data_IF_153260235938
#
_entry.id   IF_153260235938
#
_cell.length_a   1.000
_cell.length_b   1.000
_cell.length_c   1.000
_cell.angle_alpha   90.00
_cell.angle_beta   90.00
_cell.angle_gamma   90.00
#
_symmetry.space_group_name_H-M   'P 1'
#
loop_
_entity.id
_entity.type
_entity.pdbx_description
1 polymer ?
#
# COMPACT_ATOMS: atom_id res chain seq x y z
N UNK A 1 -11.25 18.56 -14.11
CA UNK A 1 -10.13 17.94 -12.72
C UNK A 1 -10.36 16.38 -13.38
N UNK A 2 -8.78 16.58 -13.69
CA UNK A 2 -8.23 14.88 -14.42
C UNK A 2 -8.25 14.16 -13.60
N UNK A 3 -8.81 12.70 -14.14
CA UNK A 3 -8.64 11.30 -13.08
C UNK A 3 -7.51 10.92 -12.38
N UNK A 4 -6.59 11.38 -12.60
CA UNK A 4 -5.35 11.21 -11.97
C UNK A 4 -4.86 12.75 -10.45
N UNK A 5 -5.78 13.55 -10.89
CA UNK A 5 -5.67 14.45 -9.87
C UNK A 5 -6.49 14.12 -8.68
N UNK A 6 -7.34 13.57 -8.38
CA UNK A 6 -8.21 13.04 -7.17
C UNK A 6 -7.57 12.00 -6.16
N UNK A 7 -6.66 11.00 -7.51
CA UNK A 7 -6.34 10.47 -6.34
C UNK A 7 -4.97 11.05 -5.46
N UNK A 8 -4.58 12.27 -5.64
CA UNK A 8 -3.28 11.93 -5.07
C UNK A 8 -3.76 13.04 -3.42
N UNK A 9 -5.25 13.69 -4.13
CA UNK A 9 -5.48 14.90 -2.43
C UNK A 9 -6.76 13.61 -1.81
N UNK A 10 -6.72 12.34 -2.29
CA UNK A 10 -7.72 11.91 -1.19
C UNK A 10 -7.30 12.00 0.25
N UNK A 11 -7.98 12.57 1.06
CA UNK A 11 -7.41 12.18 2.45
C UNK A 11 -7.32 10.85 3.24
N UNK A 12 -7.96 10.37 2.51
CA UNK A 12 -8.15 8.80 3.51
C UNK A 12 -6.20 8.06 2.94
N UNK A 13 -5.52 8.89 1.73
CA UNK A 13 -4.23 8.80 2.09
C UNK A 13 -3.11 8.97 2.50
N UNK A 14 -3.81 9.80 3.27
CA UNK A 14 -2.69 11.05 4.10
C UNK A 14 -2.52 10.09 5.60
N UNK A 15 -3.53 9.41 5.82
CA UNK A 15 -3.06 8.45 7.19
C UNK A 15 -2.98 7.50 7.07
N UNK A 16 -1.58 7.29 5.50
CA UNK A 16 -0.59 6.25 5.67
C UNK A 16 0.53 6.45 5.70
N UNK A 17 1.26 5.36 6.15
CA UNK A 17 2.95 5.55 6.43
C UNK A 17 3.37 6.32 4.66
N UNK A 18 4.30 6.93 4.33
CA UNK A 18 5.02 7.37 2.93
C UNK A 18 5.08 5.86 1.86
N UNK A 19 5.49 5.36 2.34
CA UNK A 19 6.08 4.11 1.55
C UNK A 19 4.15 3.15 1.20
N UNK A 20 3.67 3.21 2.11
CA UNK A 20 2.16 2.85 2.15
C UNK A 20 1.14 3.31 1.31
N UNK A 21 1.19 4.68 0.95
CA UNK A 21 1.13 5.73 0.34
C UNK A 21 1.14 5.72 -1.05
N UNK A 22 2.43 5.60 -1.61
CA UNK A 22 2.70 5.39 -2.59
C UNK A 22 2.58 3.87 -3.13
N UNK A 23 2.49 3.03 -2.36
CA UNK A 23 2.35 1.75 -2.84
C UNK A 23 0.60 1.44 -2.85
N UNK A 24 0.17 2.17 -2.51
CA UNK A 24 -1.97 2.32 -2.42
C UNK A 24 -2.00 3.53 -4.20
N UNK A 25 -0.98 4.76 -3.78
CA UNK A 25 -1.42 5.01 -5.44
C UNK A 25 -1.29 4.58 -6.92
N UNK A 26 0.07 3.18 -6.80
CA UNK A 26 0.29 2.92 -7.31
C UNK A 26 -0.64 1.64 -7.81
N UNK A 27 -1.08 0.89 -6.76
CA UNK A 27 -2.32 -0.07 -7.00
C UNK A 27 -3.52 0.82 -7.72
N UNK A 28 -4.15 2.27 -7.00
CA UNK A 28 -5.03 2.57 -7.71
C UNK A 28 -4.97 3.15 -9.09
N UNK A 29 -4.04 3.63 -9.70
CA UNK A 29 -3.81 3.80 -10.95
C UNK A 29 -3.54 2.52 -11.68
N UNK A 30 -3.29 1.45 -11.18
CA UNK A 30 -3.27 0.33 -12.25
C UNK A 30 -5.17 -0.65 -12.19
N UNK A 31 -5.58 -0.34 -10.72
CA UNK A 31 -7.24 -0.73 -10.58
C UNK A 31 -7.77 0.21 -11.70
N UNK A 32 -7.62 1.43 -12.11
CA UNK A 32 -7.98 2.18 -12.76
C UNK A 32 -7.82 2.22 -14.70
N UNK A 33 -6.30 1.58 -15.00
CA UNK A 33 -6.00 1.16 -16.23
C UNK A 33 -6.91 -0.12 -16.85
N UNK A 34 -6.98 -1.19 -15.71
CA UNK A 34 -7.35 -2.56 -15.89
C UNK A 34 -8.63 -2.46 -15.42
N UNK A 35 -9.66 -1.93 -14.97
CA UNK A 35 -11.33 -1.83 -14.37
C UNK A 35 -11.72 -0.69 -14.75
N UNK A 36 -12.87 -0.84 -15.57
CA UNK A 36 -14.11 0.05 -15.57
C UNK A 36 -14.44 0.63 -14.28
N UNK A 37 -13.69 0.83 -13.11
CA UNK A 37 -14.12 1.60 -11.65
C UNK A 37 -14.25 2.72 -11.52
N UNK A 38 -14.83 3.46 -10.67
CA UNK A 38 -14.49 4.61 -10.45
C UNK A 38 -13.35 4.87 -9.46
N UNK A 39 -13.38 6.13 -9.73
CA UNK A 39 -11.65 6.54 -9.12
C UNK A 39 -11.81 6.35 -7.37
N UNK A 40 -13.24 6.64 -6.32
CA UNK A 40 -13.28 6.20 -5.43
C UNK A 40 -13.12 5.38 -5.07
N UNK A 41 -13.58 3.99 -5.61
CA UNK A 41 -13.77 2.76 -5.81
C UNK A 41 -12.24 1.92 -5.54
N UNK A 42 -11.60 2.11 -6.96
CA UNK A 42 -10.46 2.14 -7.14
C UNK A 42 -9.35 2.66 -5.74
N UNK A 43 -9.38 3.92 -5.23
CA UNK A 43 -8.44 4.35 -4.23
C UNK A 43 -9.31 3.50 -2.79
N UNK A 44 -10.27 3.30 -2.34
CA UNK A 44 -10.58 2.47 -1.12
C UNK A 44 -9.76 1.02 -1.74
N UNK A 45 -10.31 0.58 -2.39
CA UNK A 45 -9.35 -1.13 -2.85
C UNK A 45 -7.78 -1.20 -3.05
N UNK A 46 -7.49 -0.18 -3.36
CA UNK A 46 -5.64 -0.14 -3.34
C UNK A 46 -5.51 0.20 -1.85
N UNK A 47 -5.92 1.29 -1.13
CA UNK A 47 -5.90 1.29 0.51
C UNK A 47 -5.35 -0.50 1.40
N UNK A 48 -7.13 -1.11 0.83
CA UNK A 48 -6.75 -1.87 2.25
C UNK A 48 -5.83 -3.25 1.20
N UNK A 49 -5.73 -3.14 -0.15
CA UNK A 49 -4.30 -4.20 -0.68
C UNK A 49 -3.12 -3.35 0.13
N UNK A 50 -2.78 -2.03 0.06
CA UNK A 50 -1.56 -1.85 0.56
C UNK A 50 -1.23 -1.91 1.88
N UNK A 51 -2.58 -1.50 2.91
CA UNK A 51 -2.21 -2.27 4.02
C UNK A 51 -2.35 -3.61 4.72
N UNK A 52 -2.90 -4.52 3.68
CA UNK A 52 -2.35 -5.96 3.86
C UNK A 52 -0.77 -6.06 3.36
N UNK A 53 -0.34 -5.25 2.36
CA UNK A 53 0.90 -5.50 1.69
C UNK A 53 2.02 -5.25 3.04
N UNK A 54 1.31 -3.74 3.59
CA UNK A 54 2.39 -3.45 4.61
C UNK A 54 2.43 -4.02 5.68
N UNK A 55 1.15 -4.90 6.41
CA UNK A 55 1.53 -5.98 7.41
C UNK A 55 2.10 -6.78 7.07
N UNK A 56 2.15 -7.79 5.80
CA UNK A 56 3.22 -9.04 5.41
C UNK A 56 4.79 -8.44 5.58
N UNK A 57 4.92 -6.73 5.10
CA UNK A 57 6.39 -6.83 4.79
C UNK A 57 7.09 -6.31 6.35
N UNK A 58 6.16 -6.12 7.10
CA UNK A 58 6.78 -5.92 8.76
C UNK A 58 6.75 -7.36 9.06
N UNK A 59 5.83 -8.36 8.84
CA UNK A 59 5.96 -9.50 9.90
C UNK A 59 7.33 -10.34 8.84
N UNK A 60 7.16 -10.24 7.82
CA UNK A 60 9.10 -10.52 7.14
C UNK A 60 9.98 -10.19 7.47
N UNK A 61 10.13 -8.71 7.70
CA UNK A 61 11.09 -8.22 8.57
C UNK A 61 11.54 -8.64 9.87
N UNK A 62 10.14 -8.93 10.84
CA UNK A 62 10.35 -9.22 12.14
C UNK A 62 10.74 -10.54 12.33
N UNK A 63 10.77 -11.54 10.86
CA UNK A 63 10.77 -13.09 11.18
C UNK A 63 12.57 -13.14 10.35
N UNK A 64 13.19 -12.41 9.19
CA UNK A 64 14.06 -12.39 9.40
C UNK A 64 15.29 -11.50 10.43
N UNK A 65 14.97 -10.97 11.21
CA UNK A 65 15.46 -10.14 12.40
C UNK A 65 15.47 -10.84 13.28
N UNK A 66 14.82 -12.16 14.11
CA UNK A 66 14.69 -12.95 14.98
C UNK A 66 15.56 -14.22 14.30
N UNK A 67 15.23 -14.58 12.87
CA UNK A 67 16.12 -15.40 12.44
C UNK A 67 18.02 -14.93 12.21
N UNK A 68 18.00 -13.68 12.34
CA UNK A 68 19.53 -13.25 12.10
C UNK A 68 19.93 -13.45 13.85
N UNK A 69 19.24 -12.65 14.56
CA UNK A 69 19.61 -12.91 15.81
C UNK A 69 19.72 -14.27 16.84
N UNK A 70 19.06 -15.37 16.23
CA UNK A 70 19.49 -16.93 16.22
C UNK A 70 20.65 -17.09 15.77
N UNK A 71 21.41 -16.93 14.75
CA UNK A 71 22.19 -17.19 14.15
C UNK A 71 23.93 -16.26 15.16
N UNK A 72 23.68 -15.37 15.36
CA UNK A 72 24.89 -14.24 16.05
C UNK A 72 24.73 -14.96 17.51
N UNK A 73 23.62 -16.35 17.97
CA UNK A 73 23.39 -16.81 19.07
C UNK A 73 24.77 -18.24 19.18
N UNK A 74 24.88 -18.53 18.18
CA UNK A 74 25.69 -19.79 17.82
C UNK A 74 27.07 -20.01 17.65
#
# INVERSE_FOLDING_TARGET
MTRNESIHHNPELMYLSPTTREKAIMIAQELLQTRKISSSRAIRQAIEIAKSWAVKSIDRKVWKKLKFNEKDLL
#
